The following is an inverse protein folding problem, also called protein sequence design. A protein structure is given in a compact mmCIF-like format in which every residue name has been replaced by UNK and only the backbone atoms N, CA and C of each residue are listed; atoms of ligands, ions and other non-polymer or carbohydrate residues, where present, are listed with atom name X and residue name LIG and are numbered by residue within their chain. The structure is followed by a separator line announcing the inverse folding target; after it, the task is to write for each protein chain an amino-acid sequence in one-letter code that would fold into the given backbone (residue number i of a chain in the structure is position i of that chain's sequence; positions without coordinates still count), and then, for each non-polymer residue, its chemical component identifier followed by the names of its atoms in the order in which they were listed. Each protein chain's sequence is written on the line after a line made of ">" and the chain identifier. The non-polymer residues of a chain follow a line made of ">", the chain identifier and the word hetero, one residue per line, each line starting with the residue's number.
data_IF_541429044436
#
_entry.id   IF_541429044436
#
_cell.length_a   1.000
_cell.length_b   1.000
_cell.length_c   1.000
_cell.angle_alpha   90.00
_cell.angle_beta   90.00
_cell.angle_gamma   90.00
#
_symmetry.space_group_name_H-M   'P 1'
#
loop_
_entity.id
_entity.type
_entity.pdbx_description
1 polymer ?
#
# COMPACT_ATOMS: atom_id res chain seq x y z
N UNK A 1 -11.31 -9.51 8.52
CA UNK A 1 -10.03 -10.40 8.23
C UNK A 1 -8.67 -9.45 8.25
N UNK A 2 -7.92 -10.34 8.81
CA UNK A 2 -6.43 -8.85 9.22
C UNK A 2 -5.54 -8.42 7.54
N UNK A 3 -6.10 -7.29 7.73
CA UNK A 3 -4.40 -6.80 6.43
C UNK A 3 -3.49 -7.20 7.07
N UNK A 4 -2.98 -8.01 6.15
CA UNK A 4 -1.32 -8.46 6.56
C UNK A 4 -0.72 -7.14 7.03
N UNK A 5 -0.36 -6.73 8.34
CA UNK A 5 0.46 -5.77 8.50
C UNK A 5 1.83 -6.02 7.50
N UNK A 6 2.21 -4.34 6.97
CA UNK A 6 3.49 -4.46 6.15
C UNK A 6 4.60 -4.54 7.32
N UNK A 7 5.43 -5.60 6.83
CA UNK A 7 6.72 -5.56 8.13
C UNK A 7 7.91 -6.06 6.98
N UNK A 8 8.91 -5.15 7.33
CA UNK A 8 9.86 -5.03 6.74
C UNK A 8 10.63 -6.37 7.28
N UNK A 9 11.75 -7.22 6.01
CA UNK A 9 12.71 -7.88 6.42
C UNK A 9 13.76 -7.73 7.54
N UNK A 10 13.79 -8.76 8.66
CA UNK A 10 14.65 -9.40 9.56
C UNK A 10 15.88 -8.48 9.13
N UNK A 11 16.34 -9.18 7.93
CA UNK A 11 18.17 -9.35 7.36
C UNK A 11 18.13 -7.22 7.45
N UNK A 12 16.75 -6.85 6.63
CA UNK A 12 17.02 -5.25 6.46
C UNK A 12 17.01 -4.45 7.64
N UNK A 13 16.04 -5.03 8.26
CA UNK A 13 16.47 -3.71 9.63
C UNK A 13 17.71 -4.17 10.55
N UNK A 14 18.11 -5.41 10.40
CA UNK A 14 19.52 -5.69 11.32
C UNK A 14 20.64 -4.86 10.20
N UNK A 15 20.77 -4.51 8.72
CA UNK A 15 21.35 -4.03 7.84
C UNK A 15 21.38 -2.40 8.73
N UNK A 16 20.26 -1.93 8.43
CA UNK A 16 20.29 -0.29 8.94
C UNK A 16 20.75 -0.18 10.72
N UNK A 17 20.27 -1.41 11.40
CA UNK A 17 20.45 -0.63 12.66
C UNK A 17 22.15 -1.13 13.02
N UNK A 18 22.77 -1.96 12.39
CA UNK A 18 24.70 -1.74 12.32
C UNK A 18 25.38 -0.47 11.51
N UNK A 19 24.34 0.12 10.54
CA UNK A 19 24.77 0.91 9.90
C UNK A 19 24.76 2.20 10.78
N UNK A 20 23.79 2.23 11.75
CA UNK A 20 23.34 3.58 12.36
C UNK A 20 24.30 3.36 13.74
N UNK A 21 24.79 1.88 14.19
CA UNK A 21 25.30 1.96 15.41
C UNK A 21 26.57 2.00 15.10
N UNK A 22 27.63 1.92 13.96
CA UNK A 22 28.83 2.05 13.53
C UNK A 22 28.77 3.44 13.20
N UNK A 23 27.96 4.79 13.22
CA UNK A 23 28.22 6.01 13.56
C UNK A 23 28.60 6.75 14.88
N UNK A 24 28.26 5.65 15.79
CA UNK A 24 28.72 5.78 17.12
C UNK A 24 27.55 6.81 17.77
N UNK A 25 26.56 7.27 17.08
CA UNK A 25 25.94 8.43 17.77
C UNK A 25 24.74 8.11 19.46
N UNK A 26 25.05 8.44 19.89
CA UNK A 26 24.12 7.92 21.44
C UNK A 26 22.92 8.06 21.21
N UNK A 27 22.20 7.54 22.26
CA UNK A 27 20.99 6.71 22.07
C UNK A 27 20.27 8.31 22.13
N UNK A 28 20.02 8.78 23.44
CA UNK A 28 20.10 10.58 23.63
C UNK A 28 20.03 11.28 22.44
N UNK A 29 21.15 11.38 22.02
CA UNK A 29 21.48 12.50 20.79
C UNK A 29 20.75 11.92 19.36
N UNK A 30 20.26 10.59 19.13
CA UNK A 30 19.94 9.85 18.40
C UNK A 30 18.23 10.76 18.69
N UNK A 31 17.37 10.23 19.96
CA UNK A 31 16.07 10.44 20.09
C UNK A 31 16.01 12.08 20.18
N UNK A 32 16.84 13.08 20.21
CA UNK A 32 16.90 14.33 20.00
C UNK A 32 16.89 14.91 18.50
N UNK A 33 18.01 14.22 18.14
CA UNK A 33 17.72 14.05 16.47
C UNK A 33 16.31 13.99 15.57
N UNK A 34 15.71 12.81 15.90
CA UNK A 34 14.88 12.54 15.99
C UNK A 34 13.17 13.49 15.93
N UNK A 35 13.16 13.57 16.79
CA UNK A 35 12.57 14.92 17.38
C UNK A 35 12.82 16.23 16.66
N UNK A 36 13.67 16.40 16.69
CA UNK A 36 14.56 17.77 15.72
C UNK A 36 13.93 17.66 14.33
N UNK A 37 14.45 16.38 12.96
CA UNK A 37 14.02 16.25 12.25
C UNK A 37 12.82 16.39 11.92
N UNK A 38 11.87 15.89 13.24
CA UNK A 38 10.14 15.68 12.99
C UNK A 38 9.60 16.61 12.87
N UNK A 39 10.05 17.98 13.27
CA UNK A 39 9.79 19.72 13.30
C UNK A 39 10.39 20.05 12.12
N UNK A 40 11.31 19.86 11.75
CA UNK A 40 11.67 20.35 10.17
C UNK A 40 11.11 19.27 9.39
N UNK A 41 10.22 18.47 9.57
CA UNK A 41 9.14 17.55 8.63
C UNK A 41 8.01 18.29 8.79
N UNK A 42 7.59 18.59 9.89
CA UNK A 42 5.89 19.73 10.19
C UNK A 42 6.02 20.69 10.07
N UNK A 43 6.48 21.30 10.67
CA UNK A 43 6.68 22.82 11.11
C UNK A 43 7.28 24.19 10.24
N UNK A 44 8.72 23.39 10.34
CA UNK A 44 9.93 24.07 9.87
C UNK A 44 10.41 23.65 8.09
N UNK A 45 9.62 23.53 7.50
CA UNK A 45 9.77 22.56 6.36
C UNK A 45 10.16 23.84 5.36
N UNK A 46 10.25 25.22 5.68
CA UNK A 46 11.53 26.37 4.92
C UNK A 46 12.58 26.02 5.07
N UNK A 47 12.99 25.94 6.15
CA UNK A 47 14.35 25.20 6.29
C UNK A 47 14.75 23.63 6.30
N UNK A 48 13.85 22.93 5.14
CA UNK A 48 14.56 21.25 4.83
C UNK A 48 14.99 21.89 3.62
N UNK A 49 15.60 23.38 3.06
CA UNK A 49 16.16 23.41 2.11
C UNK A 49 18.03 22.94 2.15
N UNK A 50 18.01 23.01 3.46
CA UNK A 50 19.65 22.32 3.83
C UNK A 50 19.82 20.62 3.95
N UNK A 51 20.58 20.52 3.46
CA UNK A 51 21.30 19.22 3.47
C UNK A 51 21.13 18.65 4.83
N UNK A 52 20.42 17.77 5.42
CA UNK A 52 20.14 17.50 7.02
C UNK A 52 20.87 15.83 7.25
N UNK A 53 21.40 14.96 5.74
CA UNK A 53 21.39 13.63 5.94
C UNK A 53 23.47 14.45 5.84
N UNK A 54 23.74 15.32 5.93
CA UNK A 54 25.22 16.00 6.05
C UNK A 54 25.62 15.90 7.47
N UNK A 55 24.41 16.05 8.71
CA UNK A 55 24.45 15.92 9.65
C UNK A 55 24.70 14.42 9.93
N UNK A 56 25.76 14.15 10.41
CA UNK A 56 26.11 12.64 11.22
C UNK A 56 24.76 11.77 12.18
N UNK A 57 24.53 12.89 12.69
CA UNK A 57 23.07 12.38 14.21
C UNK A 57 21.75 12.63 13.11
N UNK A 58 21.43 13.63 12.31
CA UNK A 58 20.58 13.38 11.36
C UNK A 58 20.30 12.43 10.01
N UNK A 59 21.52 12.18 10.16
CA UNK A 59 21.63 10.81 9.52
C UNK A 59 20.85 9.73 9.88
N UNK A 60 21.66 9.62 10.46
CA UNK A 60 21.35 8.31 11.71
C UNK A 60 20.36 8.17 12.47
N UNK A 61 19.73 9.46 12.78
CA UNK A 61 18.39 9.58 13.11
C UNK A 61 16.90 8.82 12.09
N UNK A 62 17.69 9.58 10.84
CA UNK A 62 16.85 9.54 9.35
C UNK A 62 16.88 7.73 9.40
N UNK A 63 18.10 7.30 9.09
CA UNK A 63 18.13 6.11 8.78
C UNK A 63 17.46 5.18 9.85
N UNK A 64 17.35 5.10 11.00
CA UNK A 64 16.72 4.44 12.35
C UNK A 64 15.70 4.80 12.50
N UNK A 65 14.86 6.27 12.09
CA UNK A 65 13.73 5.88 12.72
C UNK A 65 12.40 6.34 11.38
N UNK A 66 12.99 7.49 10.51
CA UNK A 66 12.41 7.90 9.24
C UNK A 66 12.18 6.55 7.95
N UNK A 67 13.43 6.31 7.80
CA UNK A 67 13.43 5.03 6.67
C UNK A 67 12.96 4.10 6.49
N UNK A 68 12.73 3.28 8.12
CA UNK A 68 11.79 2.07 7.77
C UNK A 68 10.37 2.38 7.61
N UNK A 69 9.60 3.29 8.87
CA UNK A 69 8.43 3.90 8.70
C UNK A 69 8.22 4.96 6.45
N UNK A 70 9.39 5.09 6.01
CA UNK A 70 9.20 5.38 4.17
C UNK A 70 8.93 4.17 3.47
N UNK A 71 9.82 3.13 4.31
CA UNK A 71 10.16 1.83 3.34
C UNK A 71 8.35 0.95 2.97
N UNK A 72 8.25 1.18 4.92
CA UNK A 72 6.66 0.40 4.56
C UNK A 72 5.42 1.25 3.99
N UNK A 73 5.76 2.13 3.32
CA UNK A 73 4.64 2.81 2.96
C UNK A 73 4.86 2.57 1.13
N UNK A 74 5.69 2.37 1.09
CA UNK A 74 5.99 2.10 -0.32
C UNK A 74 5.93 0.75 -0.61
N UNK A 75 6.09 -0.21 0.22
CA UNK A 75 5.78 -1.54 0.43
C UNK A 75 4.23 -1.58 0.08
N UNK A 76 3.50 -1.29 1.41
CA UNK A 76 2.00 -1.16 0.59
C UNK A 76 1.43 -0.84 -0.67
N UNK A 77 2.39 -0.03 -0.80
CA UNK A 77 1.51 0.63 -2.10
C UNK A 77 2.41 -0.50 -3.83
N UNK A 78 3.84 -0.96 -3.59
CA UNK A 78 4.00 -2.12 -4.24
C UNK A 78 2.78 -3.36 -4.38
N UNK A 79 2.49 -3.51 -3.15
CA UNK A 79 1.31 -4.51 -3.32
C UNK A 79 0.06 -3.70 -3.64
N UNK A 80 -0.45 -2.74 -3.83
CA UNK A 80 -1.45 -1.90 -4.47
C UNK A 80 -1.50 -1.67 -5.68
N UNK A 81 -0.53 -1.80 -6.60
CA UNK A 81 -0.18 -2.27 -8.29
C UNK A 81 -0.31 -3.27 -8.46
N UNK A 82 -0.41 -3.30 -10.11
CA UNK A 82 -1.36 -4.39 -10.59
C UNK A 82 0.31 -5.47 -11.03
N UNK A 83 -0.63 -6.97 -10.46
CA UNK A 83 0.25 -7.76 -10.27
C UNK A 83 1.11 -7.74 -11.82
N UNK A 84 2.48 -7.53 -11.66
CA UNK A 84 3.83 -7.63 -12.56
C UNK A 84 3.72 -9.18 -12.60
N UNK A 85 3.90 -9.32 -14.04
CA UNK A 85 4.83 -10.70 -14.09
C UNK A 85 6.13 -11.48 -13.57
N UNK A 86 6.46 -12.35 -12.79
CA UNK A 86 7.17 -12.59 -12.00
C UNK A 86 8.43 -12.78 -12.66
N UNK A 87 8.37 -13.23 -13.78
CA UNK A 87 9.28 -13.91 -15.20
C UNK A 87 9.69 -12.50 -15.93
N UNK A 88 9.03 -11.62 -15.50
CA UNK A 88 10.34 -10.41 -16.44
C UNK A 88 11.38 -9.35 -15.48
N UNK A 89 12.44 -8.96 -16.08
CA UNK A 89 13.11 -7.66 -15.41
C UNK A 89 12.27 -6.54 -14.73
N UNK A 90 12.55 -6.01 -13.79
CA UNK A 90 11.64 -5.02 -13.36
C UNK A 90 12.92 -4.28 -13.38
N UNK A 91 12.83 -2.75 -13.67
CA UNK A 91 13.19 -1.62 -14.10
C UNK A 91 12.93 -0.54 -13.21
N UNK A 92 13.42 -0.06 -12.07
CA UNK A 92 12.84 1.16 -10.83
C UNK A 92 14.41 2.54 -11.17
N UNK A 93 13.27 3.28 -11.19
CA UNK A 93 13.69 5.12 -10.93
C UNK A 93 13.73 5.47 -9.72
N UNK A 94 14.05 5.53 -8.60
CA UNK A 94 13.94 6.43 -7.66
C UNK A 94 14.43 7.82 -7.48
N UNK A 95 13.65 8.83 -7.58
CA UNK A 95 13.68 10.07 -7.92
C UNK A 95 14.28 11.15 -6.67
N UNK A 96 14.95 11.73 -6.44
CA UNK A 96 15.07 12.13 -4.99
C UNK A 96 14.88 10.49 -3.62
N UNK A 97 16.02 10.04 -4.24
CA UNK A 97 16.53 8.87 -3.49
C UNK A 97 16.54 8.83 -1.74
N UNK A 98 17.19 9.94 -1.61
CA UNK A 98 17.76 9.62 -0.25
C UNK A 98 18.81 9.19 -0.19
N UNK A 99 18.69 8.14 1.38
CA UNK A 99 19.92 6.97 0.99
C UNK A 99 19.05 5.89 0.63
N UNK A 100 18.64 5.94 -0.13
CA UNK A 100 18.41 4.69 -1.10
C UNK A 100 16.56 4.51 -1.02
N UNK A 101 15.82 5.05 -0.72
CA UNK A 101 14.49 4.91 0.19
C UNK A 101 13.47 4.19 -0.30
N UNK A 102 12.91 4.70 -1.91
CA UNK A 102 12.58 3.90 -2.67
C UNK A 102 13.23 2.40 -3.43
N UNK A 103 14.58 2.41 -3.36
CA UNK A 103 15.39 1.68 -3.43
C UNK A 103 15.51 0.61 -2.85
N UNK A 104 15.67 0.61 -1.61
CA UNK A 104 15.47 -0.35 -0.59
C UNK A 104 14.27 -1.18 -0.27
N UNK A 105 13.30 -0.46 -0.73
CA UNK A 105 12.19 -0.55 -0.26
C UNK A 105 11.76 -1.87 -1.50
N UNK A 106 12.01 -1.41 -2.55
CA UNK A 106 11.40 -2.28 -3.85
C UNK A 106 12.39 -3.68 -3.74
N UNK A 107 13.59 -3.55 -3.06
CA UNK A 107 14.44 -4.83 -3.32
C UNK A 107 14.12 -5.71 -2.22
N UNK A 108 13.68 -5.02 -1.32
CA UNK A 108 13.35 -6.03 0.08
C UNK A 108 11.69 -6.76 -0.36
N UNK A 109 11.03 -5.82 -1.20
CA UNK A 109 9.73 -6.58 -1.21
C UNK A 109 9.64 -7.21 -2.43
N UNK A 110 10.71 -7.31 -3.17
CA UNK A 110 10.88 -8.11 -5.04
C UNK A 110 11.28 -9.68 -4.53
N UNK A 111 12.53 -9.18 -3.54
CA UNK A 111 12.83 -10.94 -2.80
C UNK A 111 11.97 -11.56 -1.55
N UNK A 112 11.13 -10.45 -1.40
CA UNK A 112 9.92 -11.72 -0.45
C UNK A 112 9.08 -12.13 -1.08
N UNK A 113 8.93 -11.87 -2.45
CA UNK A 113 8.14 -12.61 -2.99
C UNK A 113 8.93 -13.82 -4.05
N UNK A 114 9.83 -14.09 -4.16
CA UNK A 114 10.56 -15.02 -3.94
C UNK A 114 10.86 -14.72 -5.98
N UNK A 115 11.05 -13.73 -6.38
CA UNK A 115 11.05 -13.57 -7.71
C UNK A 115 12.75 -13.37 -8.51
N UNK A 116 13.06 -14.75 -9.32
CA UNK A 116 14.36 -15.02 -9.64
C UNK A 116 14.52 -14.16 -11.13
N UNK A 117 13.68 -13.58 -11.48
CA UNK A 117 14.00 -12.53 -12.45
C UNK A 117 14.66 -10.85 -11.91
N UNK A 118 15.71 -10.68 -12.68
CA UNK A 118 17.26 -9.31 -12.48
C UNK A 118 16.18 -7.86 -11.61
N UNK A 119 16.26 -7.26 -10.82
CA UNK A 119 16.10 -6.20 -10.80
C UNK A 119 16.84 -5.08 -10.94
N UNK A 120 16.79 -4.14 -11.52
CA UNK A 120 17.84 -3.26 -11.27
C UNK A 120 17.13 -1.91 -10.83
N UNK A 121 17.71 -0.91 -10.24
CA UNK A 121 17.51 0.62 -9.64
C UNK A 121 18.20 1.24 -10.32
N UNK A 122 17.94 2.45 -10.40
CA UNK A 122 18.70 3.59 -10.96
C UNK A 122 18.28 4.83 -9.86
N UNK A 123 18.79 5.03 -8.55
CA UNK A 123 18.79 6.19 -7.51
C UNK A 123 19.55 7.24 -8.03
N UNK A 124 18.69 8.43 -7.94
CA UNK A 124 19.19 9.79 -7.94
C UNK A 124 18.78 10.56 -7.30
N UNK A 125 20.10 11.43 -6.58
CA UNK A 125 19.91 12.63 -5.57
C UNK A 125 20.84 13.78 -6.12
N UNK A 126 20.70 14.81 -5.52
CA UNK A 126 21.38 15.74 -5.12
C UNK A 126 22.63 16.27 -4.59
N UNK A 127 22.11 14.82 -3.46
CA UNK A 127 23.61 14.60 -2.21
C UNK A 127 24.07 13.39 -2.57
N UNK A 128 25.32 13.67 -2.46
CA UNK A 128 26.68 12.36 -2.77
C UNK A 128 26.70 11.74 -1.51
N UNK A 129 26.11 12.37 -0.76
CA UNK A 129 26.39 11.89 0.85
C UNK A 129 25.09 10.71 1.01
N UNK A 130 24.07 11.22 0.27
CA UNK A 130 23.26 10.22 0.47
C UNK A 130 22.98 9.05 -0.87
N UNK A 131 23.57 9.65 -1.41
CA UNK A 131 23.76 8.42 -2.81
C UNK A 131 24.72 7.01 -2.23
N UNK A 132 25.92 7.58 -1.60
CA UNK A 132 26.79 6.69 -0.89
C UNK A 132 26.49 6.14 0.17
N UNK A 133 25.56 6.49 0.94
CA UNK A 133 24.29 5.91 1.86
C UNK A 133 23.25 4.84 1.23
N UNK A 134 22.68 4.94 -0.02
CA UNK A 134 22.13 3.99 -0.61
C UNK A 134 22.74 3.16 -1.32
N UNK A 135 24.13 3.15 -1.73
CA UNK A 135 24.96 2.25 -2.27
C UNK A 135 25.47 1.15 -0.81
N UNK A 136 25.99 1.66 0.12
CA UNK A 136 26.00 0.92 1.46
C UNK A 136 25.27 0.25 2.24
N UNK A 137 24.12 0.97 2.21
CA UNK A 137 22.61 0.15 3.06
C UNK A 137 22.28 -1.07 1.61
N UNK A 138 22.60 -0.61 0.64
CA UNK A 138 22.00 -2.00 -0.79
C UNK A 138 23.24 -2.84 -0.70
N UNK A 139 23.97 -2.68 -0.53
CA UNK A 139 25.13 -3.65 -0.99
C UNK A 139 25.69 -4.96 0.78
N UNK A 140 25.07 -3.90 1.87
CA UNK A 140 25.26 -4.57 2.89
C UNK A 140 23.72 -5.39 2.73
N UNK A 141 22.70 -5.27 2.51
CA UNK A 141 21.84 -5.87 2.53
C UNK A 141 21.81 -7.27 2.09
N UNK A 142 22.13 -7.15 0.45
CA UNK A 142 22.29 -7.96 -0.48
C UNK A 142 23.42 -8.85 0.17
N UNK A 143 24.43 -8.30 1.09
CA UNK A 143 25.35 -9.59 1.28
C UNK A 143 24.60 -10.03 2.52
N UNK A 144 23.93 -9.56 3.72
CA UNK A 144 23.45 -10.14 4.70
C UNK A 144 22.32 -11.13 4.45
N UNK A 145 21.11 -10.61 3.23
CA UNK A 145 20.56 -11.42 2.76
C UNK A 145 20.59 -12.44 1.63
N UNK A 146 21.51 -12.19 1.62
CA UNK A 146 22.25 -13.51 0.11
C UNK A 146 21.65 -13.06 -1.31
N UNK A 147 21.60 -11.85 -1.55
CA UNK A 147 20.46 -11.68 -2.32
C UNK A 147 21.52 -11.87 -3.98
N UNK A 148 20.78 -11.89 -5.55
CA UNK A 148 21.70 -12.05 -5.99
C UNK A 148 20.53 -11.55 -7.10
N UNK A 149 21.21 -11.19 -8.83
CA UNK A 149 20.27 -10.75 -9.99
C UNK A 149 19.78 -9.37 -9.38
N UNK A 150 20.46 -8.79 -8.48
CA UNK A 150 19.60 -7.36 -7.86
C UNK A 150 21.03 -6.19 -8.42
N UNK A 151 20.40 -5.03 -9.06
CA UNK A 151 21.53 -4.08 -9.11
C UNK A 151 21.21 -2.48 -8.87
N UNK A 152 22.28 -1.67 -8.25
CA UNK A 152 21.70 -0.33 -8.02
C UNK A 152 22.80 0.32 -8.85
N UNK A 153 21.94 1.44 -9.41
CA UNK A 153 23.39 2.53 -10.36
C UNK A 153 23.16 3.85 -9.29
N UNK A 154 23.49 4.59 -8.77
CA UNK A 154 23.41 5.69 -8.44
C UNK A 154 23.95 6.83 -9.27
N UNK A 155 23.27 7.83 -9.13
CA UNK A 155 23.66 9.07 -10.61
C UNK A 155 23.30 10.43 -9.55
N UNK A 156 24.06 11.20 -9.44
CA UNK A 156 24.03 12.96 -8.89
C UNK A 156 23.71 13.76 -9.93
N UNK A 157 22.15 13.55 -9.72
CA UNK A 157 21.41 15.16 -10.30
C UNK A 157 20.75 15.83 -9.54
N UNK A 158 20.74 16.84 -9.77
CA UNK A 158 19.37 17.66 -9.16
C UNK A 158 18.19 17.75 -9.89
N UNK A 159 17.60 17.04 -9.49
CA UNK A 159 15.67 17.35 -9.59
C UNK A 159 14.60 18.29 -10.21
N UNK A 160 15.55 19.53 -9.15
CA UNK A 160 14.92 21.04 -9.70
C UNK A 160 15.71 21.75 -10.96
N UNK A 161 16.36 21.34 -11.57
CA UNK A 161 17.35 21.79 -12.84
C UNK A 161 16.24 21.20 -13.22
N UNK A 162 16.05 22.07 -14.47
CA UNK A 162 15.43 22.28 -15.97
C UNK A 162 16.19 21.15 -17.02
N UNK A 163 15.31 20.18 -17.40
CA UNK A 163 16.25 19.19 -18.26
C UNK A 163 16.48 17.91 -17.73
N UNK A 164 16.50 17.70 -16.56
CA UNK A 164 17.52 16.81 -15.36
C UNK A 164 16.98 15.65 -16.22
N UNK A 165 16.03 15.05 -16.33
CA UNK A 165 15.10 14.27 -16.83
C UNK A 165 15.68 13.39 -17.79
N UNK A 166 16.75 14.09 -18.69
CA UNK A 166 17.49 13.85 -19.67
C UNK A 166 18.72 12.92 -19.24
N UNK A 167 18.94 13.40 -18.44
CA UNK A 167 20.14 12.28 -17.53
C UNK A 167 19.74 10.85 -17.22
N UNK A 168 18.54 10.55 -17.01
CA UNK A 168 18.07 8.82 -17.07
C UNK A 168 17.43 8.53 -18.05
N UNK A 169 17.08 9.61 -18.74
CA UNK A 169 16.29 8.87 -19.97
C UNK A 169 17.21 8.28 -21.12
N UNK A 170 18.89 7.87 -21.00
CA UNK A 170 18.91 6.41 -21.78
C UNK A 170 18.74 5.03 -20.92
N UNK A 171 18.34 4.96 -20.02
CA UNK A 171 18.08 4.18 -19.01
C UNK A 171 16.44 3.74 -18.83
N UNK A 172 15.63 4.52 -19.64
CA UNK A 172 14.62 4.09 -20.10
C UNK A 172 14.09 2.60 -21.03
N UNK A 173 13.19 2.58 -20.69
CA UNK A 173 11.77 2.46 -20.40
C UNK A 173 11.64 1.80 -18.76
N UNK A 174 11.11 2.70 -17.47
CA UNK A 174 10.87 2.12 -16.37
C UNK A 174 9.66 1.22 -16.04
N UNK A 175 9.52 -0.02 -15.54
CA UNK A 175 8.74 -0.33 -15.16
C UNK A 175 7.90 0.54 -13.44
N UNK A 176 8.66 1.37 -12.72
CA UNK A 176 7.92 2.15 -11.79
C UNK A 176 9.13 2.86 -11.67
N UNK A 177 8.78 4.52 -11.39
CA UNK A 177 9.27 5.20 -11.12
C UNK A 177 8.85 5.77 -9.53
N UNK A 178 9.41 6.32 -8.72
CA UNK A 178 9.10 6.55 -7.70
C UNK A 178 9.50 7.67 -7.12
N UNK A 179 8.81 8.70 -6.44
CA UNK A 179 8.89 10.02 -6.04
C UNK A 179 8.58 9.67 -4.40
N UNK A 180 9.20 9.65 -3.53
CA UNK A 180 8.96 9.40 -2.16
C UNK A 180 9.20 10.40 -1.36
N UNK A 181 8.38 11.50 -1.06
CA UNK A 181 8.70 12.79 -0.04
C UNK A 181 9.43 13.59 -0.35
N UNK A 182 9.84 13.40 -1.75
CA UNK A 182 10.99 14.84 -2.53
C UNK A 182 9.76 15.45 -3.75
N UNK A 183 8.73 15.33 -4.12
CA UNK A 183 8.08 16.03 -4.84
C UNK A 183 7.57 17.42 -4.17
N UNK A 184 7.39 17.10 -3.07
CA UNK A 184 7.03 18.50 -2.11
C UNK A 184 8.30 19.47 -1.99
N UNK A 185 9.64 19.40 -2.24
CA UNK A 185 10.91 19.78 -1.66
C UNK A 185 11.28 20.16 -3.04
N UNK A 186 11.47 19.89 -4.00
CA UNK A 186 11.61 20.35 -5.79
C UNK A 186 10.57 21.63 -6.06
N UNK A 187 11.34 22.71 -6.12
CA UNK A 187 10.98 24.14 -6.87
C UNK A 187 10.39 24.74 -5.54
N UNK A 188 10.76 24.31 -4.41
CA UNK A 188 10.12 25.37 -3.26
C UNK A 188 9.97 26.51 -3.30
N UNK A 189 10.65 27.38 -4.32
CA UNK A 189 10.93 28.89 -4.38
C UNK A 189 10.51 29.58 -5.48
N UNK A 190 10.04 28.22 -6.42
CA UNK A 190 8.95 28.73 -7.62
C UNK A 190 8.00 29.23 -7.61
N UNK A 191 7.97 30.72 -8.40
CA UNK A 191 6.49 31.62 -8.37
C UNK A 191 5.31 30.46 -8.84
N UNK A 192 5.46 29.58 -9.90
CA UNK A 192 4.48 28.47 -9.62
C UNK A 192 5.06 27.19 -9.53
N UNK A 193 5.32 26.80 -8.35
CA UNK A 193 5.14 25.58 -7.57
C UNK A 193 4.59 24.04 -7.93
N UNK A 194 2.95 24.46 -8.66
CA UNK A 194 2.39 23.69 -9.16
C UNK A 194 3.01 22.96 -10.36
N UNK A 195 2.80 24.18 -11.54
CA UNK A 195 3.30 23.66 -12.52
C UNK A 195 4.57 23.25 -13.04
N UNK A 196 5.82 23.62 -12.28
CA UNK A 196 7.12 22.90 -12.42
C UNK A 196 6.72 21.59 -11.80
N UNK A 197 6.08 20.92 -11.16
CA UNK A 197 6.11 20.04 -10.37
C UNK A 197 5.17 19.23 -11.63
N UNK A 198 4.29 19.66 -12.02
CA UNK A 198 3.59 18.93 -12.66
C UNK A 198 4.36 18.44 -14.31
N UNK A 199 4.89 19.38 -14.31
CA UNK A 199 6.11 19.32 -15.52
C UNK A 199 7.16 18.33 -15.37
N UNK A 200 7.68 18.32 -13.87
CA UNK A 200 8.76 17.25 -13.71
C UNK A 200 7.94 15.63 -13.55
N UNK A 201 6.67 15.64 -13.37
CA UNK A 201 6.05 14.70 -13.43
C UNK A 201 5.97 14.25 -14.91
N UNK A 202 4.92 15.26 -15.77
CA UNK A 202 5.16 14.80 -16.91
C UNK A 202 5.99 14.21 -17.69
N UNK A 203 7.19 15.26 -17.42
CA UNK A 203 8.86 14.49 -18.12
C UNK A 203 9.18 13.02 -17.59
N UNK A 204 8.74 12.54 -16.20
CA UNK A 204 8.96 11.42 -15.73
C UNK A 204 7.92 10.16 -16.77
N UNK A 205 6.90 10.90 -16.80
CA UNK A 205 5.70 10.07 -17.56
C UNK A 205 6.28 9.38 -19.10
N UNK A 206 6.97 10.22 -19.59
CA UNK A 206 7.62 9.91 -20.67
C UNK A 206 8.40 8.39 -20.73
N UNK A 207 9.42 8.81 -19.31
CA UNK A 207 10.32 7.46 -19.31
C UNK A 207 9.41 6.26 -19.04
N UNK A 208 8.21 6.21 -18.51
CA UNK A 208 7.49 4.69 -18.05
C UNK A 208 7.43 4.10 -19.27
N UNK A 209 7.94 2.63 -18.86
CA UNK A 209 6.96 1.71 -19.66
C UNK A 209 5.82 1.72 -19.86
N UNK A 210 5.18 1.22 -21.02
CA UNK A 210 3.65 1.01 -21.51
C UNK A 210 2.91 0.70 -20.47
N UNK A 211 3.29 -0.05 -19.51
CA UNK A 211 2.55 -0.75 -18.47
C UNK A 211 3.18 -0.44 -17.13
N UNK A 212 3.82 0.65 -16.92
CA UNK A 212 4.82 0.93 -16.04
C UNK A 212 4.04 1.72 -15.10
N UNK A 213 4.06 2.11 -13.99
CA UNK A 213 3.68 3.07 -13.08
C UNK A 213 4.76 4.05 -12.67
N UNK A 214 3.98 5.56 -11.95
CA UNK A 214 4.69 6.58 -11.02
C UNK A 214 3.98 6.46 -9.99
N UNK A 215 5.10 6.28 -8.81
CA UNK A 215 4.69 6.14 -7.65
C UNK A 215 4.77 7.66 -6.55
N UNK A 216 4.09 8.44 -6.67
CA UNK A 216 4.42 9.55 -5.93
C UNK A 216 3.90 9.08 -4.31
N UNK A 217 4.69 9.50 -3.06
CA UNK A 217 4.32 9.48 -1.53
C UNK A 217 5.07 10.70 -1.28
N UNK A 218 3.98 11.18 -0.70
CA UNK A 218 4.25 12.49 0.39
C UNK A 218 3.45 12.48 1.67
N UNK A 219 4.10 13.02 2.64
CA UNK A 219 3.42 13.41 4.01
C UNK A 219 1.79 13.61 4.09
N UNK A 220 1.48 13.11 5.07
CA UNK A 220 -0.13 13.38 5.18
C UNK A 220 -0.50 14.74 5.60
N UNK A 221 0.36 15.67 5.71
CA UNK A 221 0.04 17.27 5.85
C UNK A 221 -0.89 18.32 5.49
N UNK A 222 -1.56 18.96 5.88
CA UNK A 222 -2.46 19.88 4.76
C UNK A 222 -1.85 20.29 3.98
N UNK A 223 -0.94 21.04 3.63
CA UNK A 223 -0.01 21.87 2.94
C UNK A 223 0.56 20.90 1.60
N UNK A 224 1.13 19.30 1.87
CA UNK A 224 2.19 18.78 1.15
C UNK A 224 0.98 18.32 0.21
N UNK A 225 -0.20 17.60 1.25
CA UNK A 225 -1.38 17.18 0.61
C UNK A 225 -1.89 17.62 -0.65
N UNK A 226 -2.57 18.71 -0.12
CA UNK A 226 -3.09 19.77 -1.12
C UNK A 226 -2.42 20.17 -2.37
N UNK A 227 -1.04 20.71 -2.37
CA UNK A 227 -0.08 20.22 -3.27
C UNK A 227 -0.25 19.02 -4.66
N UNK A 228 0.11 17.95 -3.55
CA UNK A 228 -0.32 16.86 -4.44
C UNK A 228 -1.27 16.91 -5.39
N UNK A 229 -2.63 17.38 -4.99
CA UNK A 229 -3.43 17.02 -5.43
C UNK A 229 -3.98 18.21 -6.16
N UNK A 230 -3.12 19.11 -6.39
CA UNK A 230 -2.63 20.00 -6.90
C UNK A 230 -2.08 19.91 -8.39
N UNK A 231 -1.27 19.06 -8.33
CA UNK A 231 -0.34 18.43 -9.15
C UNK A 231 -1.39 17.32 -10.08
N UNK A 232 -2.08 16.60 -9.32
CA UNK A 232 -2.63 15.31 -10.07
C UNK A 232 -3.76 16.22 -10.76
N UNK A 233 -5.06 17.55 -10.48
CA UNK A 233 -5.83 18.06 -11.14
C UNK A 233 -5.12 18.86 -12.23
N UNK A 234 -3.89 19.19 -12.26
CA UNK A 234 -3.58 19.74 -13.52
C UNK A 234 -2.90 18.74 -14.18
N UNK A 235 -2.47 17.37 -13.72
CA UNK A 235 -2.30 16.34 -14.49
C UNK A 235 -3.19 15.53 -15.50
N UNK A 236 -4.18 15.07 -14.96
CA UNK A 236 -5.05 14.83 -15.48
C UNK A 236 -5.54 15.87 -16.75
N UNK A 237 -5.83 17.27 -16.60
CA UNK A 237 -5.89 18.08 -17.83
C UNK A 237 -5.17 17.95 -18.78
N UNK A 238 -3.73 17.74 -18.65
CA UNK A 238 -2.99 17.05 -19.87
C UNK A 238 -3.21 15.88 -20.53
N UNK A 239 -4.63 15.21 -20.15
CA UNK A 239 -5.01 13.60 -20.63
C UNK A 239 -3.48 12.55 -20.95
N UNK A 240 -2.61 12.77 -21.11
CA UNK A 240 -1.66 11.50 -20.83
C UNK A 240 -1.47 10.87 -19.57
N UNK A 241 -1.83 10.59 -18.60
CA UNK A 241 -1.94 9.54 -17.92
C UNK A 241 -3.05 9.09 -17.31
N UNK A 242 -3.30 8.08 -16.30
CA UNK A 242 -4.83 8.05 -15.68
C UNK A 242 -4.33 7.76 -14.49
N UNK A 243 -5.54 8.40 -13.46
CA UNK A 243 -5.17 7.64 -11.98
C UNK A 243 -5.53 6.55 -11.81
N UNK A 244 -4.04 5.68 -11.34
CA UNK A 244 -4.60 4.23 -11.06
C UNK A 244 -5.28 4.37 -9.16
N UNK A 245 -4.48 4.55 -8.64
CA UNK A 245 -5.26 4.53 -7.01
C UNK A 245 -4.50 6.29 -6.15
N UNK A 246 -5.04 6.97 -5.46
CA UNK A 246 -6.44 6.14 -4.45
C UNK A 246 -7.14 6.70 -5.45
N UNK A 247 -7.31 7.75 -6.14
CA UNK A 247 -9.08 8.17 -6.36
C UNK A 247 -9.52 7.64 -7.65
N UNK A 248 -10.81 6.70 -7.30
CA UNK A 248 -11.84 6.61 -8.10
C UNK A 248 -12.73 7.22 -9.21
N UNK A 249 -12.05 8.50 -9.68
CA UNK A 249 -12.47 8.89 -10.37
C UNK A 249 -11.27 10.30 -10.99
N UNK A 250 -11.69 10.95 -12.50
CA UNK A 250 -10.27 11.83 -12.63
C UNK A 250 -10.73 12.97 -12.85
N UNK A 251 -12.19 13.59 -12.11
CA UNK A 251 -12.12 15.22 -11.83
C UNK A 251 -11.79 15.73 -10.81
N UNK A 252 -11.74 16.66 -10.80
CA UNK A 252 -10.74 18.15 -9.67
C UNK A 252 -11.52 17.19 -8.47
N UNK A 253 -10.15 17.49 -7.77
CA UNK A 253 -10.32 16.39 -5.89
C UNK A 253 -11.55 17.39 -5.52
N UNK A 254 -12.45 16.66 -4.59
CA UNK A 254 -13.29 17.66 -3.90
C UNK A 254 -12.62 17.88 -2.42
N UNK A 255 -11.51 17.40 -1.90
CA UNK A 255 -10.90 17.81 -1.62
C UNK A 255 -10.37 18.83 -0.91
N UNK A 256 -10.13 19.50 -2.21
CA UNK A 256 -9.67 20.85 -2.42
C UNK A 256 -10.32 22.02 -2.24
N UNK A 257 -12.07 21.67 -2.52
CA UNK A 257 -13.14 22.79 -2.43
C UNK A 257 -13.07 23.64 -0.74
N UNK A 258 -12.84 23.08 -0.28
CA UNK A 258 -12.87 23.54 1.49
C UNK A 258 -11.33 23.85 1.79
N UNK A 259 -10.79 24.93 1.95
CA UNK A 259 -9.32 24.96 2.19
C UNK A 259 -8.89 24.70 3.28
N UNK A 260 -9.80 23.90 4.29
CA UNK A 260 -9.34 23.65 5.68
C UNK A 260 -9.08 22.12 5.42
N UNK A 261 -10.17 21.67 4.35
CA UNK A 261 -9.91 19.51 4.09
C UNK A 261 -8.65 19.33 3.09
N UNK A 262 -8.37 18.01 3.56
CA UNK A 262 -7.30 17.77 3.03
C UNK A 262 -7.51 15.96 2.56
N UNK A 263 -6.94 15.29 1.80
CA UNK A 263 -7.24 13.82 1.64
C UNK A 263 -6.11 12.82 1.89
N UNK A 264 -5.76 12.16 2.44
CA UNK A 264 -4.77 11.44 2.84
C UNK A 264 -5.40 10.22 3.14
N UNK A 265 -4.30 9.35 2.99
CA UNK A 265 -4.04 7.51 3.52
C UNK A 265 -3.58 7.19 4.72
N UNK A 266 -4.24 6.31 5.14
CA UNK A 266 -3.80 5.57 6.14
C UNK A 266 -3.63 4.00 6.42
N UNK A 267 -2.62 3.18 6.97
CA UNK A 267 -2.60 1.99 6.49
C UNK A 267 -1.97 1.26 7.99
N UNK A 268 -2.46 0.05 8.51
CA UNK A 268 -1.79 -0.40 9.76
C UNK A 268 -0.75 -1.17 9.29
N UNK A 269 0.02 -1.27 10.17
CA UNK A 269 1.62 -1.37 10.19
C UNK A 269 1.92 -2.11 11.85
N UNK A 270 3.25 -2.54 11.57
CA UNK A 270 3.96 -3.07 12.57
C UNK A 270 5.22 -2.74 13.15
N UNK A 271 5.33 -1.40 13.79
CA UNK A 271 6.35 -0.45 14.05
C UNK A 271 7.39 -1.83 14.39
N UNK A 272 8.82 -1.95 13.85
CA UNK A 272 9.70 -2.16 14.61
C UNK A 272 9.87 -1.94 15.83
N UNK A 273 10.95 -2.45 16.88
CA UNK A 273 11.28 -2.73 17.86
C UNK A 273 11.85 -1.03 18.64
N UNK A 274 12.73 -0.95 17.37
CA UNK A 274 13.94 -0.09 17.45
C UNK A 274 12.43 1.47 17.46
N UNK A 275 12.07 1.50 16.48
CA UNK A 275 11.10 2.58 16.74
C UNK A 275 10.10 2.64 17.87
N UNK A 276 9.73 1.63 18.25
CA UNK A 276 8.72 2.06 19.51
C UNK A 276 9.25 2.68 20.91
N UNK A 277 10.75 2.03 20.43
CA UNK A 277 11.41 2.45 21.85
C UNK A 277 11.88 4.35 21.76
N UNK A 278 11.92 4.32 20.79
CA UNK A 278 12.25 6.10 20.39
C UNK A 278 11.02 6.47 20.25
N UNK A 279 10.00 6.15 20.05
CA UNK A 279 8.30 6.60 20.12
C UNK A 279 7.99 7.12 21.31
N UNK A 280 8.55 6.37 22.47
CA UNK A 280 8.56 5.99 23.59
C UNK A 280 9.02 7.06 24.36
N UNK A 281 10.26 7.23 24.48
CA UNK A 281 11.03 9.06 24.73
C UNK A 281 10.90 9.84 24.27
N UNK A 282 10.55 10.09 22.99
CA UNK A 282 10.11 11.28 22.67
C UNK A 282 8.52 11.63 22.17
N UNK A 283 8.18 10.65 23.07
CA UNK A 283 6.25 11.27 22.99
C UNK A 283 5.80 11.04 21.74
N UNK A 284 6.02 10.39 20.81
CA UNK A 284 5.40 9.85 19.57
C UNK A 284 4.70 8.85 19.74
N UNK A 285 3.73 9.00 18.86
CA UNK A 285 2.31 7.97 18.18
C UNK A 285 2.38 7.59 16.85
N UNK A 286 2.86 6.28 16.48
CA UNK A 286 2.76 6.00 15.05
C UNK A 286 2.71 4.42 14.96
N UNK A 287 1.20 4.25 15.38
CA UNK A 287 0.33 3.36 15.66
C UNK A 287 -0.38 2.91 13.78
N UNK A 288 -0.44 3.84 12.81
CA UNK A 288 -0.69 3.47 11.45
C UNK A 288 0.73 4.52 10.26
N UNK A 289 0.25 3.99 9.32
CA UNK A 289 1.46 4.74 7.61
C UNK A 289 -0.08 5.79 7.53
N UNK A 290 1.23 6.92 7.82
CA UNK A 290 0.16 8.23 7.48
C UNK A 290 0.69 8.60 6.03
N UNK A 291 0.30 8.76 4.64
CA UNK A 291 0.55 9.59 3.77
C UNK A 291 -0.26 9.83 2.90
N UNK A 292 -0.05 10.95 1.96
CA UNK A 292 -0.74 10.99 0.49
C UNK A 292 0.10 10.02 -0.53
N UNK A 293 -1.17 9.64 -2.05
CA UNK A 293 -0.23 9.05 -2.33
C UNK A 293 -1.04 9.51 -4.12
N UNK A 294 -0.40 9.17 -5.17
CA UNK A 294 -0.51 8.88 -6.79
C UNK A 294 0.46 7.83 -6.90
N UNK A 295 -0.73 6.79 -7.71
CA UNK A 295 -0.31 6.20 -8.71
C UNK A 295 -0.95 6.38 -10.11
N UNK A 296 0.17 6.92 -10.66
CA UNK A 296 -0.08 6.78 -12.19
C UNK A 296 0.21 6.28 -13.48
N UNK A 297 -0.85 5.57 -14.33
CA UNK A 297 -0.60 4.89 -15.33
C UNK A 297 -0.43 5.36 -16.53
N UNK A 298 0.08 5.08 -18.25
CA UNK A 298 -0.08 4.82 -19.42
C UNK A 298 -1.79 4.39 -19.89
N UNK A 299 -1.60 3.06 -19.55
CA UNK A 299 -2.27 2.21 -20.26
C UNK A 299 -4.39 2.03 -19.93
N UNK A 300 -4.32 3.32 -18.88
CA UNK A 300 -5.78 3.31 -19.03
C UNK A 300 -6.50 2.14 -17.70
N UNK A 301 -5.54 1.88 -17.32
CA UNK A 301 -5.92 0.60 -15.80
C UNK A 301 -6.22 1.68 -14.59
N UNK A 302 -7.20 1.05 -13.79
CA UNK A 302 -7.72 1.50 -12.51
C UNK A 302 -7.53 0.48 -11.08
N UNK A 303 -7.50 0.99 -9.75
CA UNK A 303 -7.46 -0.07 -9.48
C UNK A 303 -8.34 -0.89 -8.99
N UNK A 304 -9.83 -0.30 -9.28
CA UNK A 304 -10.69 -1.14 -10.09
C UNK A 304 -11.44 0.10 -11.02
N UNK A 305 -12.92 -0.89 -11.56
CA UNK A 305 -14.02 0.02 -12.52
C UNK A 305 -14.19 1.14 -12.19
N UNK A 306 -14.14 2.15 -13.02
CA UNK A 306 -15.03 3.47 -12.26
C UNK A 306 -16.23 3.24 -12.98
N UNK A 307 -17.31 3.46 -11.17
CA UNK A 307 -18.71 3.38 -11.16
C UNK A 307 -18.99 4.44 -10.31
N UNK A 308 -20.44 4.32 -10.55
CA UNK A 308 -20.81 5.78 -9.32
C UNK A 308 -21.65 4.91 -8.27
N UNK A 309 -21.17 3.79 -7.70
CA UNK A 309 -21.81 3.21 -6.84
C UNK A 309 -20.58 2.29 -6.14
N UNK A 310 -19.33 2.89 -6.45
CA UNK A 310 -18.16 2.39 -6.19
C UNK A 310 -17.48 3.87 -5.14
N UNK A 311 -16.77 3.44 -3.99
CA UNK A 311 -16.37 4.48 -3.26
C UNK A 311 -15.09 4.15 -2.76
N UNK A 312 -14.39 5.09 -2.47
CA UNK A 312 -13.22 4.99 -1.58
C UNK A 312 -13.90 5.56 -0.35
N UNK A 313 -13.08 4.66 0.97
CA UNK A 313 -13.34 5.48 2.48
C UNK A 313 -12.54 5.91 2.19
N UNK A 314 -12.32 7.55 2.93
CA UNK A 314 -11.39 8.77 2.70
C UNK A 314 -11.24 9.43 4.56
N UNK A 315 -12.12 8.13 5.92
CA UNK A 315 -12.13 9.11 6.90
C UNK A 315 -12.04 7.59 7.61
N UNK A 316 -11.60 8.05 8.96
CA UNK A 316 -11.77 6.94 9.93
C UNK A 316 -13.70 6.82 10.04
N UNK A 317 -13.63 5.39 10.88
CA UNK A 317 -15.25 5.12 10.90
C UNK A 317 -15.40 5.59 12.34
N UNK A 318 -16.24 6.76 12.58
CA UNK A 318 -16.55 7.76 13.77
C UNK A 318 -17.77 6.99 14.36
N UNK A 319 -17.24 6.51 15.26
CA UNK A 319 -18.65 6.46 16.06
C UNK A 319 -19.06 7.75 17.10
N UNK A 320 -20.49 7.30 17.15
CA UNK A 320 -21.17 8.74 17.29
C UNK A 320 -22.47 7.65 18.42
N UNK A 321 -23.19 8.75 18.90
CA UNK A 321 -24.17 8.38 20.05
C UNK A 321 -25.83 7.82 18.98
N UNK A 322 -25.41 6.62 19.10
CA UNK A 322 -26.34 5.38 18.05
C UNK A 322 -26.42 5.86 16.78
N UNK A 323 -25.25 6.21 16.32
CA UNK A 323 -24.58 5.73 14.92
C UNK A 323 -23.17 5.75 14.34
N UNK A 324 -22.98 5.51 13.05
CA UNK A 324 -21.56 5.13 12.71
C UNK A 324 -21.31 6.34 11.33
N UNK A 325 -20.53 6.64 11.45
CA UNK A 325 -20.44 7.62 10.00
C UNK A 325 -18.84 7.93 9.46
N UNK A 326 -18.47 7.64 8.17
CA UNK A 326 -17.37 7.87 7.17
C UNK A 326 -17.36 8.98 5.87
N UNK A 327 -16.57 9.17 6.04
CA UNK A 327 -16.06 10.15 4.10
C UNK A 327 -15.88 9.00 3.16
N UNK A 328 -16.94 9.44 2.15
CA UNK A 328 -16.83 8.68 0.98
C UNK A 328 -16.28 9.67 0.12
N UNK A 329 -14.91 8.97 -0.94
CA UNK A 329 -15.08 9.88 -2.28
C UNK A 329 -15.38 8.71 -3.43
N UNK A 330 -16.20 9.44 -4.44
CA UNK A 330 -16.04 9.23 -5.62
C UNK A 330 -16.14 10.05 -6.84
N UNK A 331 -16.64 9.96 -8.08
CA UNK A 331 -17.01 10.95 -8.76
C UNK A 331 -18.14 11.60 -8.71
N UNK A 332 -18.87 11.45 -7.74
CA UNK A 332 -20.06 12.14 -7.62
C UNK A 332 -19.53 13.13 -6.09
N UNK A 333 -18.64 13.28 -6.12
CA UNK A 333 -17.96 13.99 -5.06
C UNK A 333 -17.34 13.34 -3.28
N UNK A 334 -17.66 14.31 -2.71
CA UNK A 334 -17.07 13.72 -0.95
C UNK A 334 -18.35 13.76 -0.34
N UNK A 335 -19.21 12.47 -0.36
CA UNK A 335 -20.39 12.60 0.57
C UNK A 335 -20.24 12.06 1.94
N UNK A 336 -20.53 12.21 2.92
CA UNK A 336 -20.35 11.60 4.53
C UNK A 336 -21.72 10.82 4.72
N UNK A 337 -21.51 9.20 4.74
CA UNK A 337 -22.42 8.24 5.08
C UNK A 337 -22.64 7.78 6.39
N UNK A 338 -23.58 7.65 6.52
CA UNK A 338 -23.96 7.18 8.14
C UNK A 338 -24.95 5.95 8.33
N UNK A 339 -24.45 5.02 9.11
CA UNK A 339 -25.63 4.09 9.57
C UNK A 339 -26.30 4.39 11.16
N UNK A 340 -27.14 3.96 11.44
CA UNK A 340 -27.81 4.31 12.60
C UNK A 340 -27.92 2.53 13.24
N UNK A 341 -27.36 2.59 14.65
CA UNK A 341 -27.34 1.38 15.52
C UNK A 341 -28.44 0.38 15.14
N UNK A 342 -30.03 1.40 15.40
CA UNK A 342 -30.93 0.11 15.15
C UNK A 342 -31.41 0.16 13.31
N UNK A 343 -30.29 0.66 12.68
CA UNK A 343 -30.63 0.04 11.58
C UNK A 343 -29.51 -1.07 10.74
N UNK A 344 -28.82 -1.71 11.90
CA UNK A 344 -27.93 -2.70 11.78
C UNK A 344 -28.52 -3.91 10.73
N UNK A 345 -28.46 -4.55 10.03
CA UNK A 345 -28.92 -5.82 9.19
C UNK A 345 -27.43 -6.24 8.62
N UNK A 346 -27.62 -7.51 8.31
CA UNK A 346 -26.89 -8.93 7.46
C UNK A 346 -26.33 -7.98 6.03
N UNK A 347 -27.45 -6.96 5.43
CA UNK A 347 -27.54 -6.74 4.07
C UNK A 347 -25.90 -5.53 4.17
N UNK A 348 -26.22 -4.77 5.79
CA UNK A 348 -25.22 -3.77 5.55
C UNK A 348 -24.35 -3.87 7.11
N UNK A 349 -23.96 -5.38 7.07
CA UNK A 349 -23.04 -5.48 7.96
C UNK A 349 -21.58 -5.26 8.39
N UNK A 350 -21.16 -4.95 6.48
CA UNK A 350 -19.58 -4.59 5.87
C UNK A 350 -19.63 -3.39 6.27
N UNK A 351 -20.30 -2.41 6.74
CA UNK A 351 -20.14 -1.27 7.46
C UNK A 351 -19.13 -0.73 8.47
N UNK A 352 -19.70 -2.12 9.50
CA UNK A 352 -18.48 -1.97 10.97
C UNK A 352 -17.28 -2.31 10.56
N UNK A 353 -16.62 -3.04 9.32
CA UNK A 353 -15.20 -3.09 9.14
C UNK A 353 -15.01 -2.13 7.89
N UNK A 354 -15.67 -0.79 7.90
CA UNK A 354 -15.23 0.45 6.92
C UNK A 354 -13.81 1.11 7.71
N UNK A 355 -12.66 1.62 7.01
CA UNK A 355 -11.41 2.03 7.39
C UNK A 355 -11.31 2.87 6.60
N UNK A 356 -10.32 3.79 6.32
CA UNK A 356 -9.91 4.64 5.16
C UNK A 356 -8.73 3.68 4.54
N UNK A 357 -9.16 4.66 3.11
CA UNK A 357 -8.60 3.31 2.00
C UNK A 357 -9.06 2.30 1.51
N UNK A 358 -10.05 1.68 2.38
CA UNK A 358 -11.07 0.38 2.21
C UNK A 358 -11.76 0.95 0.59
N UNK A 359 -11.77 0.30 -0.38
CA UNK A 359 -13.01 0.09 -1.44
C UNK A 359 -14.09 -0.13 -0.85
N UNK A 360 -15.31 0.07 -1.50
CA UNK A 360 -16.72 -0.64 -0.73
C UNK A 360 -17.43 -0.14 -2.08
N UNK A 361 -18.30 -0.69 -2.45
CA UNK A 361 -19.82 -0.75 -3.32
C UNK A 361 -20.86 -0.65 -2.24
N UNK A 362 -21.80 0.53 -2.80
CA UNK A 362 -22.42 0.86 -1.68
C UNK A 362 -24.27 0.75 -3.25
N UNK A 363 -25.13 -0.70 -3.23
CA UNK A 363 -25.99 -0.22 -4.18
C UNK A 363 -27.23 0.70 -3.52
N UNK A 364 -27.10 1.24 -2.17
CA UNK A 364 -28.75 1.87 -2.00
C UNK A 364 -28.32 2.50 -1.07
N UNK A 365 -28.59 3.93 -1.01
CA UNK A 365 -28.24 5.26 0.02
C UNK A 365 -29.78 5.79 -0.03
N UNK A 366 -30.37 5.78 1.50
CA UNK A 366 -31.58 6.76 1.33
C UNK A 366 -31.26 7.78 2.06
N UNK A 367 -31.95 8.58 2.06
CA UNK A 367 -32.05 10.02 2.38
C UNK A 367 -32.88 10.33 2.99
N UNK A 368 -32.58 10.75 4.44
CA UNK A 368 -33.72 10.65 5.53
C UNK A 368 -33.65 12.37 5.67
N UNK A 369 -34.81 13.12 5.19
CA UNK A 369 -34.75 14.54 6.59
C UNK A 369 -35.12 14.19 7.89
N UNK A 370 -34.00 15.09 8.22
CA UNK A 370 -34.54 15.39 10.03
C UNK A 370 -35.08 16.83 10.14
N UNK A 371 -36.56 16.76 10.49
CA UNK A 371 -36.81 18.18 11.01
C UNK A 371 -36.28 18.11 12.50
N UNK A 372 -35.35 19.15 12.75
CA UNK A 372 -35.04 20.00 13.72
C UNK A 372 -36.14 21.27 14.01
N UNK A 373 -35.78 20.88 15.64
CA UNK A 373 -36.34 22.23 16.38
C UNK A 373 -35.44 23.28 15.99
N UNK A 374 -35.95 24.29 14.91
CA UNK A 374 -35.19 24.99 15.01
C UNK A 374 -34.57 25.02 13.01
N UNK A 375 -35.14 25.75 12.38
CA UNK A 375 -34.75 25.64 10.67
C UNK A 375 -33.94 25.61 10.17
N UNK A 376 -33.47 24.64 10.44
CA UNK A 376 -32.23 23.97 9.42
C UNK A 376 -32.33 22.39 9.25
N UNK A 377 -32.93 21.98 7.71
CA UNK A 377 -33.05 20.30 7.06
C UNK A 377 -31.63 20.20 7.35
N UNK A 378 -31.46 19.28 7.85
CA UNK A 378 -30.19 18.42 7.42
C UNK A 378 -31.29 16.86 7.12
N UNK A 379 -30.15 16.87 5.56
CA UNK A 379 -30.45 15.47 4.88
C UNK A 379 -29.48 14.50 5.57
N UNK A 380 -30.11 13.13 6.12
CA UNK A 380 -29.02 12.08 6.66
C UNK A 380 -28.84 11.17 5.88
N UNK A 381 -27.65 10.73 5.22
CA UNK A 381 -27.37 9.87 4.16
C UNK A 381 -27.09 8.76 4.91
N UNK A 382 -27.83 7.49 4.68
CA UNK A 382 -28.05 6.34 5.16
C UNK A 382 -27.63 4.98 3.93
N UNK A 383 -26.59 4.33 4.13
CA UNK A 383 -26.41 3.28 3.59
C UNK A 383 -27.95 1.64 3.97
N UNK A 384 -27.74 1.23 3.29
CA UNK A 384 -28.87 0.12 3.11
C UNK A 384 -28.53 -1.37 2.67
N UNK A 385 -27.29 -1.60 1.97
CA UNK A 385 -27.09 -2.41 1.11
C UNK A 385 -25.56 -2.29 0.66
N UNK A 386 -24.66 -3.15 1.08
CA UNK A 386 -23.69 -2.91 0.78
C UNK A 386 -22.51 -4.36 0.04
N UNK A 387 -22.38 -4.38 -0.81
CA UNK A 387 -22.22 -5.84 -1.72
C UNK A 387 -20.30 -5.17 -1.07
N UNK A 388 -20.25 -6.17 -0.61
CA UNK A 388 -18.44 -6.58 -0.18
C UNK A 388 -17.75 -6.58 -1.16
N UNK A 389 -16.62 -5.41 -1.41
CA UNK A 389 -15.63 -5.54 -2.15
C UNK A 389 -14.52 -5.35 -1.71
N UNK A 390 -13.73 -6.13 -0.84
CA UNK A 390 -12.30 -5.81 -0.06
C UNK A 390 -11.63 -6.17 -1.23
N UNK A 391 -10.60 -5.77 -1.83
CA UNK A 391 -9.23 -5.77 -2.95
C UNK A 391 -8.36 -5.37 -1.62
N UNK A 392 -8.01 -5.81 -1.20
CA UNK A 392 -6.33 -6.50 -0.96
C UNK A 392 -5.55 -7.44 -1.81
N UNK A 393 -4.84 -6.96 -2.50
CA UNK A 393 -4.60 -7.12 -3.65
C UNK A 393 -3.72 -8.62 -4.03
N UNK A 394 -3.98 -9.55 -2.77
CA UNK A 394 -3.47 -10.56 -2.76
C UNK A 394 -4.56 -12.08 -3.05
N UNK A 395 -6.24 -11.73 -3.02
CA UNK A 395 -7.14 -12.54 -2.79
C UNK A 395 -8.41 -12.21 -4.09
N UNK A 396 -8.38 -10.83 -4.77
CA UNK A 396 -9.24 -10.62 -5.55
C UNK A 396 -9.11 -11.08 -7.06
N UNK A 397 -7.89 -11.92 -7.40
CA UNK A 397 -7.85 -12.86 -8.40
C UNK A 397 -9.14 -14.10 -8.48
N UNK A 398 -9.19 -14.86 -7.56
CA UNK A 398 -10.16 -16.22 -7.43
C UNK A 398 -11.23 -15.60 -7.19
N UNK A 399 -12.44 -14.09 -7.22
CA UNK A 399 -13.25 -14.08 -7.21
C UNK A 399 -14.13 -13.48 -8.01
N UNK A 400 -12.98 -12.68 -8.87
CA UNK A 400 -13.65 -12.30 -10.32
C UNK A 400 -13.52 -13.44 -11.64
N UNK A 401 -13.34 -14.67 -11.65
CA UNK A 401 -13.46 -15.60 -12.44
C UNK A 401 -14.31 -16.21 -12.35
N UNK A 402 -14.99 -16.32 -11.18
CA UNK A 402 -15.95 -17.17 -11.01
C UNK A 402 -17.71 -16.42 -11.16
N UNK A 403 -17.35 -15.17 -11.23
CA UNK A 403 -18.91 -14.24 -11.75
C UNK A 403 -18.62 -13.98 -12.58
N UNK A 404 -17.48 -14.48 -13.76
CA UNK A 404 -17.92 -13.71 -15.50
C UNK A 404 -18.25 -15.74 -15.97
N UNK A 405 -18.21 -16.32 -15.53
CA UNK A 405 -18.04 -17.50 -16.52
C UNK A 405 -20.07 -18.11 -16.71
N UNK A 406 -20.85 -17.15 -15.76
CA UNK A 406 -22.54 -17.38 -15.89
C UNK A 406 -23.22 -16.37 -16.00
N UNK A 407 -22.95 -15.42 -17.55
CA UNK A 407 -23.70 -14.74 -18.36
C UNK A 407 -23.98 -15.90 -20.14
N UNK A 408 -24.86 -16.09 -20.02
CA UNK A 408 -25.62 -16.97 -21.31
C UNK A 408 -25.30 -16.62 -22.74
N UNK A 409 -24.69 -17.44 -23.17
CA UNK A 409 -25.37 -17.66 -24.67
C UNK A 409 -26.32 -18.67 -25.13
N UNK A 410 -27.68 -18.34 -25.12
CA UNK A 410 -29.01 -19.42 -25.46
C UNK A 410 -28.80 -19.53 -27.09
N UNK A 411 -28.89 -21.58 -26.63
CA UNK A 411 -30.02 -21.69 -28.01
C UNK A 411 -30.23 -23.10 -27.27
N UNK A 412 -31.50 -23.46 -27.48
CA UNK A 412 -32.30 -24.19 -27.50
C UNK A 412 -31.86 -25.73 -27.65
N UNK A 413 -32.45 -27.19 -26.90
CA UNK A 413 -32.68 -28.09 -26.77
C UNK A 413 -32.71 -29.24 -25.52
N UNK A 414 -33.49 -30.25 -25.39
CA UNK A 414 -33.97 -30.79 -23.79
C UNK A 414 -32.94 -32.08 -23.42
N UNK A 415 -32.93 -32.35 -22.44
CA UNK A 415 -33.25 -32.97 -21.14
C UNK A 415 -31.52 -33.92 -21.34
N UNK A 416 -31.32 -33.98 -20.21
CA UNK A 416 -31.11 -35.34 -18.64
C UNK A 416 -30.54 -34.84 -17.69
N UNK A 417 -31.43 -34.94 -16.82
CA UNK A 417 -30.62 -34.43 -15.13
C UNK A 417 -29.71 -35.28 -14.36
N UNK A 418 -28.77 -34.82 -13.81
CA UNK A 418 -28.10 -35.47 -12.75
C UNK A 418 -27.58 -34.21 -12.01
N UNK A 419 -28.21 -33.92 -10.81
CA UNK A 419 -27.77 -32.89 -9.52
C UNK A 419 -25.95 -33.40 -9.04
N UNK A 420 -25.32 -32.56 -9.16
CA UNK A 420 -23.85 -33.27 -8.59
C UNK A 420 -24.09 -32.63 -7.21
N UNK A 421 -24.24 -32.70 -6.02
CA UNK A 421 -23.74 -32.25 -4.72
C UNK A 421 -22.50 -31.84 -4.81
N UNK A 422 -21.08 -30.83 -4.53
CA UNK A 422 -19.88 -30.92 -4.15
C UNK A 422 -19.92 -30.51 -2.93
N UNK A 423 -19.71 -31.36 -2.05
CA UNK A 423 -19.16 -31.38 -0.77
C UNK A 423 -17.94 -30.26 -0.58
N UNK A 424 -17.36 -29.65 0.52
CA UNK A 424 -15.91 -28.53 0.11
C UNK A 424 -15.08 -29.58 0.71
N UNK A 425 -14.02 -29.95 0.25
CA UNK A 425 -12.80 -30.49 0.59
C UNK A 425 -11.87 -29.29 1.36
N UNK A 426 -11.34 -30.07 2.58
CA UNK A 426 -10.59 -29.94 3.55
C UNK A 426 -8.62 -30.29 3.19
N UNK A 427 -8.06 -28.90 2.86
CA UNK A 427 -7.03 -29.12 2.51
C UNK A 427 -5.97 -29.28 3.77
N UNK A 428 -5.51 -30.49 3.93
CA UNK A 428 -4.15 -30.76 4.82
C UNK A 428 -3.03 -30.79 4.18
N UNK A 429 -2.24 -29.98 4.91
CA UNK A 429 -0.83 -29.68 4.41
C UNK A 429 -0.25 -31.01 4.56
N UNK A 430 0.79 -31.09 3.00
CA UNK A 430 2.16 -32.16 3.33
C UNK A 430 3.26 -31.68 3.62
N UNK A 431 4.34 -32.18 4.18
CA UNK A 431 5.93 -31.82 4.94
C UNK A 431 6.80 -32.29 3.35
N UNK A 432 7.83 -32.17 3.25
CA UNK A 432 8.62 -32.23 2.21
C UNK A 432 9.25 -33.99 2.02
N UNK A 433 9.02 -34.87 0.67
CA UNK A 433 9.98 -34.83 -0.39
C UNK A 433 9.99 -35.61 -1.71
N UNK A 434 10.50 -35.11 -2.61
CA UNK A 434 10.60 -35.38 -3.74
C UNK A 434 10.41 -37.21 -3.89
N UNK A 435 9.52 -36.93 -5.04
CA UNK A 435 9.81 -38.33 -5.81
C UNK A 435 8.58 -38.00 -7.23
N UNK A 436 9.81 -38.56 -8.59
CA UNK A 436 9.57 -38.04 -9.64
C UNK A 436 8.86 -39.10 -10.32
N UNK A 437 7.45 -38.55 -10.81
CA UNK A 437 6.28 -39.65 -11.13
C UNK A 437 6.36 -40.46 -12.43
N UNK A 438 6.49 -41.12 -12.94
CA UNK A 438 6.25 -41.65 -14.42
C UNK A 438 5.20 -42.81 -14.07
N UNK A 439 4.65 -42.58 -15.25
CA UNK A 439 3.05 -43.03 -15.72
C UNK A 439 3.19 -44.32 -16.14
N UNK A 440 2.33 -44.82 -15.66
CA UNK A 440 1.61 -46.68 -15.75
C UNK A 440 0.41 -46.46 -15.57
N UNK A 441 -0.31 -46.57 -16.80
CA UNK A 441 -1.66 -46.75 -16.93
C UNK A 441 -2.19 -48.40 -17.03
N UNK A 442 -3.00 -48.75 -16.16
CA UNK A 442 -3.43 -50.28 -15.97
C UNK A 442 -5.36 -50.04 -15.28
N UNK A 443 -6.03 -50.61 -16.43
CA UNK A 443 -7.53 -50.33 -15.89
C UNK A 443 -7.70 -51.54 -15.08
N UNK A 444 -9.04 -51.70 -14.93
CA UNK A 444 -9.60 -53.06 -14.30
C UNK A 444 -10.11 -53.88 -13.13
N UNK A 445 -11.49 -53.31 -12.62
CA UNK A 445 -11.93 -54.87 -11.88
C UNK A 445 -12.04 -55.07 -10.50
N UNK A 446 -13.79 -54.73 -10.37
CA UNK A 446 -13.97 -55.58 -9.14
C UNK A 446 -14.26 -57.07 -9.06
N UNK A 447 -13.85 -57.18 -7.11
CA UNK A 447 -14.85 -57.76 -6.65
C UNK A 447 -14.66 -58.06 -5.21
N UNK A 448 -16.17 -58.00 -5.02
CA UNK A 448 -16.18 -58.70 -3.53
C UNK A 448 -15.80 -59.35 -2.20
N UNK A 449 -15.93 -59.32 -1.02
CA UNK A 449 -16.07 -60.18 -0.22
C UNK A 449 -15.08 -59.85 0.96
N UNK A 450 -15.31 -59.57 1.97
CA UNK A 450 -16.03 -60.18 3.26
C UNK A 450 -15.20 -60.52 4.35
N UNK A 451 -16.00 -60.11 5.73
CA UNK A 451 -15.22 -60.58 7.02
C UNK A 451 -14.26 -60.78 7.33
N UNK A 452 -13.66 -60.02 8.80
CA UNK A 452 -13.70 -60.33 9.71
C UNK A 452 -12.87 -59.96 10.97
N UNK A 453 -13.72 -59.71 12.15
CA UNK A 453 -13.71 -59.59 13.38
C UNK A 453 -12.04 -59.44 14.00
N UNK A 454 -11.34 -58.69 14.92
CA UNK A 454 -10.78 -59.10 16.13
C UNK A 454 -10.98 -57.62 17.62
N UNK A 455 -10.87 -58.32 18.51
CA UNK A 455 -11.20 -57.54 20.10
C UNK A 455 -10.75 -56.91 20.20
N UNK A 456 -10.61 -55.24 20.77
CA UNK A 456 -10.39 -54.87 22.34
C UNK A 456 -9.49 -55.39 23.35
N UNK A 457 -8.29 -54.60 23.81
CA UNK A 457 -8.95 -54.16 25.22
C UNK A 457 -8.71 -52.66 25.70
N UNK A 458 -9.49 -52.21 26.71
CA UNK A 458 -9.26 -51.08 27.38
C UNK A 458 -7.60 -50.85 28.03
N UNK A 459 -7.03 -49.55 28.12
CA UNK A 459 -6.63 -49.12 29.58
C UNK A 459 -7.86 -47.37 29.76
N UNK A 460 -8.06 -46.95 30.82
CA UNK A 460 -7.94 -46.11 31.34
C UNK A 460 -6.94 -45.70 31.98
N UNK A 461 -6.72 -44.05 32.20
CA UNK A 461 -6.49 -43.53 33.47
C UNK A 461 -6.74 -41.57 33.12
N UNK A 462 -7.55 -41.39 34.26
CA UNK A 462 -8.04 -39.97 34.29
C UNK A 462 -6.60 -38.85 34.94
N UNK A 463 -6.29 -38.03 34.60
CA UNK A 463 -6.00 -37.02 35.57
C UNK A 463 -6.31 -35.25 35.15
N UNK A 464 -6.99 -35.01 36.31
CA UNK A 464 -7.65 -33.93 36.08
C UNK A 464 -7.26 -32.93 36.76
N UNK A 465 -7.78 -31.37 36.81
CA UNK A 465 -7.51 -30.02 37.07
C UNK A 465 -6.15 -29.16 36.30
N UNK A 466 -6.13 -27.80 35.91
CA UNK A 466 -7.06 -27.00 37.26
C UNK A 466 -7.15 -25.58 36.08
N UNK A 467 -7.73 -24.55 36.03
CA UNK A 467 -7.82 -23.35 35.84
C UNK A 467 -7.07 -22.17 36.87
N UNK A 468 -6.31 -20.86 36.22
CA UNK A 468 -6.60 -19.97 36.67
C UNK A 468 -5.75 -18.63 35.76
N UNK A 469 -6.98 -17.94 35.38
CA UNK A 469 -7.22 -16.33 35.85
C UNK A 469 -5.79 -15.53 35.88
N UNK A 470 -6.13 -14.45 34.47
CA UNK A 470 -5.87 -13.44 34.82
C UNK A 470 -5.03 -12.23 35.73
N UNK A 471 -4.22 -11.63 35.60
CA UNK A 471 -4.10 -10.18 35.57
C UNK A 471 -3.42 -9.14 34.78
#
# INVERSE_FOLDING_TARGET
>A
MRSHNVTLSSPLLSVIEDVVKSEGVSRERLSSAVLELSRLFTKERSALIGPYLESPAFAAAYLNYFLPVNLSKIQVLLDEMPVHQADEPFWVLDIGSGPGTGALAVLDWWHRRGSLSGLSVVAVDRSMTALHQAESLWSKYCRTADLTGSSLQTSKVDVARTGCVKEVEPRAPFNLIILANCLNEIHADATDLIAMRSRLVMELLALLAPQGTIMVVEPALRETSRALHQVRDRLLQEKRCTVYSPCLHENNCPALINPYDWCHEERAWEPPVSIQEIDGEVGFIKDALKFSYLLFRKDGKTIVDRRPDVYRVVSELRELKGEKRAWLCNETGRPEIGRQDRLASPQNAAFDEWHRGAIVQIEKIIHKERRGKGTRWSQQIYCLRVPWLFMNTRESLFYTSKLIQNVDHGATGPSTGRESVVLPLSIARPHENSISIHFVSVSSDHRSGGNSKSRIPHHACCAELEHSRIR
#
